data_IF_719184351685
#
_entry.id   IF_719184351685
#
_cell.length_a   1.000
_cell.length_b   1.000
_cell.length_c   1.000
_cell.angle_alpha   90.00
_cell.angle_beta   90.00
_cell.angle_gamma   90.00
#
_symmetry.space_group_name_H-M   'P 1'
#
loop_
_entity.id
_entity.type
_entity.pdbx_description
1 polymer ?
#
# COMPACT_ATOMS: atom_id res chain seq x y z
N UNK A 1 -16.11 -23.12 -2.55
CA UNK A 1 -15.57 -21.76 -2.77
C UNK A 1 -15.16 -21.08 -3.97
N UNK A 2 -16.17 -20.33 -4.65
CA UNK A 2 -15.59 -19.50 -6.11
C UNK A 2 -14.53 -18.94 -6.02
N UNK A 3 -13.94 -18.88 -7.39
CA UNK A 3 -12.80 -17.79 -7.45
C UNK A 3 -12.89 -17.04 -7.16
N UNK A 4 -12.60 -15.77 -6.71
CA UNK A 4 -12.47 -14.61 -6.41
C UNK A 4 -12.49 -14.09 -8.06
N UNK A 5 -12.14 -14.14 -8.50
CA UNK A 5 -12.39 -13.48 -10.37
C UNK A 5 -13.49 -14.50 -10.87
N UNK A 6 -14.53 -15.45 -10.64
CA UNK A 6 -15.93 -16.22 -10.84
C UNK A 6 -16.82 -15.19 -10.36
N UNK A 7 -16.73 -14.13 -9.57
CA UNK A 7 -17.95 -13.74 -8.18
C UNK A 7 -17.93 -12.46 -9.54
N UNK A 8 -17.37 -12.28 -10.05
CA UNK A 8 -17.67 -10.42 -10.76
C UNK A 8 -17.44 -10.91 -12.39
N UNK A 9 -19.18 -10.01 -13.07
CA UNK A 9 -19.79 -10.49 -14.41
C UNK A 9 -18.47 -9.87 -14.98
N UNK A 10 -18.60 -10.17 -16.06
CA UNK A 10 -17.35 -10.00 -17.43
C UNK A 10 -18.18 -8.21 -17.82
N UNK A 11 -19.18 -8.14 -17.54
CA UNK A 11 -19.69 -6.16 -17.14
C UNK A 11 -18.73 -6.01 -16.23
N UNK A 12 -18.64 -6.19 -15.24
CA UNK A 12 -17.80 -5.31 -14.09
C UNK A 12 -16.63 -5.46 -14.37
N UNK A 13 -16.19 -6.56 -14.68
CA UNK A 13 -14.52 -6.41 -15.02
C UNK A 13 -14.19 -5.54 -16.43
N UNK A 14 -15.11 -5.42 -17.36
CA UNK A 14 -15.02 -4.70 -18.45
C UNK A 14 -15.01 -3.41 -18.05
N UNK A 15 -15.95 -2.48 -17.27
CA UNK A 15 -15.85 -1.19 -16.39
C UNK A 15 -14.86 -0.90 -15.40
N UNK A 16 -14.23 -1.85 -14.54
CA UNK A 16 -13.15 -1.83 -13.79
C UNK A 16 -12.01 -1.80 -14.77
N UNK A 17 -11.84 -2.51 -16.10
CA UNK A 17 -10.81 -1.90 -16.82
C UNK A 17 -10.35 -0.23 -17.56
N UNK A 18 -12.24 -0.33 -17.42
CA UNK A 18 -12.28 1.10 -18.27
C UNK A 18 -11.88 2.25 -17.04
N UNK A 19 -12.21 2.50 -15.60
CA UNK A 19 -12.14 2.96 -14.72
C UNK A 19 -10.25 3.27 -14.07
N UNK A 20 -9.79 2.07 -14.85
CA UNK A 20 -8.02 2.79 -14.45
C UNK A 20 -7.87 3.68 -15.42
N UNK A 21 -8.45 3.71 -16.62
CA UNK A 21 -8.00 4.62 -17.96
C UNK A 21 -9.04 5.87 -17.59
N UNK A 22 -9.92 5.87 -16.99
CA UNK A 22 -10.05 7.37 -16.18
C UNK A 22 -10.17 7.90 -15.51
N UNK A 23 -9.69 7.32 -14.37
CA UNK A 23 -8.64 7.62 -13.39
C UNK A 23 -7.02 8.18 -13.93
N UNK A 24 -6.44 7.89 -14.94
CA UNK A 24 -5.55 8.20 -15.55
C UNK A 24 -5.56 9.35 -16.07
N UNK A 25 -7.14 9.42 -16.79
CA UNK A 25 -6.91 10.42 -17.33
C UNK A 25 -7.83 11.50 -16.42
N UNK A 26 -8.41 11.70 -15.04
CA UNK A 26 -8.36 12.79 -14.57
C UNK A 26 -7.21 13.06 -13.69
N UNK A 27 -6.45 12.21 -13.22
CA UNK A 27 -4.65 13.22 -13.03
C UNK A 27 -4.31 14.06 -14.37
N UNK A 28 -4.17 13.58 -15.71
CA UNK A 28 -4.08 13.74 -16.83
C UNK A 28 -4.63 15.24 -17.01
N UNK A 29 -6.01 15.32 -16.67
CA UNK A 29 -6.66 16.83 -16.94
C UNK A 29 -6.37 17.73 -15.72
N UNK A 30 -5.98 17.24 -14.41
CA UNK A 30 -5.62 18.03 -13.24
C UNK A 30 -4.34 18.06 -13.91
N UNK A 31 -3.71 17.59 -14.02
CA UNK A 31 -1.66 17.81 -14.19
C UNK A 31 -1.89 19.45 -15.47
N UNK A 32 -2.86 18.84 -16.66
CA UNK A 32 -3.13 19.77 -17.18
C UNK A 32 -3.43 21.41 -17.16
N UNK A 33 -4.42 21.16 -16.27
CA UNK A 33 -4.89 22.75 -15.47
C UNK A 33 -3.69 23.41 -14.73
N UNK A 34 -2.78 22.48 -14.08
CA UNK A 34 -2.19 23.45 -13.09
C UNK A 34 -0.87 23.48 -14.06
N UNK A 35 -0.73 22.87 -15.01
CA UNK A 35 0.81 23.49 -15.75
C UNK A 35 0.17 24.40 -16.45
N UNK A 36 -0.86 25.01 -17.25
CA UNK A 36 -1.13 25.95 -17.67
C UNK A 36 -1.86 27.15 -16.84
N UNK A 37 -1.75 26.70 -15.57
CA UNK A 37 -2.11 27.81 -14.47
C UNK A 37 -0.50 28.36 -14.29
N UNK A 38 -0.16 27.61 -14.21
CA UNK A 38 1.58 27.58 -14.13
C UNK A 38 2.48 28.59 -15.76
N UNK A 39 1.48 28.63 -16.68
CA UNK A 39 2.49 29.18 -17.59
C UNK A 39 3.33 28.79 -18.16
N UNK A 40 3.12 27.23 -18.25
CA UNK A 40 4.01 26.27 -18.78
C UNK A 40 4.08 25.97 -20.26
N UNK A 41 5.11 26.41 -21.00
CA UNK A 41 4.50 25.79 -22.65
C UNK A 41 4.87 25.14 -22.82
N UNK A 42 4.03 24.34 -24.03
CA UNK A 42 4.21 22.62 -24.67
C UNK A 42 3.54 21.68 -23.12
N UNK A 43 2.31 22.26 -22.38
CA UNK A 43 1.73 21.61 -21.36
C UNK A 43 1.27 20.05 -22.00
N UNK A 44 -0.04 20.60 -22.99
CA UNK A 44 0.00 18.86 -23.28
C UNK A 44 1.00 17.78 -23.82
N UNK A 45 2.29 18.95 -24.38
CA UNK A 45 3.32 17.36 -24.99
C UNK A 45 4.10 16.72 -23.64
N UNK A 46 3.97 17.92 -22.58
CA UNK A 46 4.50 17.39 -21.25
C UNK A 46 3.89 16.70 -20.56
N UNK A 47 2.29 16.47 -20.62
CA UNK A 47 2.09 15.26 -19.71
C UNK A 47 1.75 13.93 -20.49
N UNK A 48 1.97 14.14 -22.18
CA UNK A 48 2.18 12.63 -22.97
C UNK A 48 3.57 12.28 -23.07
N UNK A 49 4.54 13.06 -22.49
CA UNK A 49 5.74 12.42 -21.67
C UNK A 49 5.97 11.85 -20.39
N UNK A 50 5.29 11.13 -19.68
CA UNK A 50 5.50 10.76 -18.49
C UNK A 50 6.85 10.26 -18.22
N UNK A 51 7.97 9.85 -19.16
CA UNK A 51 8.80 9.66 -18.42
C UNK A 51 9.59 11.11 -17.70
N UNK A 52 9.34 12.09 -18.79
CA UNK A 52 10.05 13.56 -18.31
C UNK A 52 9.24 13.94 -16.63
N UNK A 53 8.19 13.68 -16.72
CA UNK A 53 7.48 14.02 -15.88
C UNK A 53 8.18 13.46 -14.34
N UNK A 54 8.93 12.25 -14.40
CA UNK A 54 9.92 12.05 -13.20
C UNK A 54 10.92 12.72 -12.63
N UNK A 55 10.97 13.61 -13.44
CA UNK A 55 12.72 14.60 -13.44
C UNK A 55 11.75 15.81 -12.47
N UNK A 56 10.76 16.22 -12.95
CA UNK A 56 10.24 17.52 -12.41
C UNK A 56 10.01 17.04 -10.88
N UNK A 57 9.12 18.64 -9.89
CA UNK A 57 8.35 18.11 -8.77
C UNK A 57 7.55 18.55 -8.52
N UNK A 58 6.82 17.70 -9.79
CA UNK A 58 5.54 17.89 -9.47
C UNK A 58 4.79 16.41 -9.18
N UNK A 59 3.42 16.81 -8.02
CA UNK A 59 3.56 15.37 -6.81
C UNK A 59 1.99 15.21 -7.16
N UNK A 60 1.55 13.94 -7.31
CA UNK A 60 -0.11 13.73 -6.78
C UNK A 60 0.10 14.12 -5.10
N UNK A 61 -0.52 14.45 -4.64
CA UNK A 61 -1.07 14.72 -3.17
C UNK A 61 -2.55 13.76 -2.84
N UNK A 62 -2.50 12.63 -2.31
CA UNK A 62 -3.33 12.45 -1.84
C UNK A 62 -4.01 11.99 -0.31
N UNK A 63 -4.61 12.31 0.19
CA UNK A 63 -5.61 12.73 1.36
C UNK A 63 -6.22 12.02 1.61
N UNK A 64 -6.48 10.92 2.72
CA UNK A 64 -7.29 9.66 2.99
C UNK A 64 -7.78 10.12 4.81
N UNK A 65 -9.08 10.73 4.78
CA UNK A 65 -9.31 10.65 5.97
C UNK A 65 -10.45 10.24 6.42
N UNK A 66 -10.65 9.02 7.75
CA UNK A 66 -11.80 8.92 8.11
C UNK A 66 -13.26 9.67 8.23
N UNK A 67 -13.71 9.22 8.18
CA UNK A 67 -15.31 10.27 7.69
C UNK A 67 -15.99 10.37 9.32
N UNK A 68 -15.76 9.06 10.03
CA UNK A 68 -15.97 9.56 11.13
C UNK A 68 -15.05 10.16 11.92
N UNK A 69 -14.07 10.63 11.65
CA UNK A 69 -13.30 11.28 12.36
C UNK A 69 -14.00 12.65 11.93
N UNK A 70 -14.39 13.33 10.78
CA UNK A 70 -14.90 14.56 10.60
C UNK A 70 -16.32 14.24 11.13
N UNK A 71 -16.90 13.90 11.30
CA UNK A 71 -18.33 13.98 11.83
C UNK A 71 -18.47 14.59 13.31
N UNK A 72 -17.51 13.91 14.06
CA UNK A 72 -16.81 14.76 15.37
C UNK A 72 -16.54 16.03 15.32
N UNK A 73 -16.04 16.71 14.00
CA UNK A 73 -15.39 18.05 14.22
C UNK A 73 -16.77 18.80 13.29
N UNK A 74 -17.58 19.48 13.42
CA UNK A 74 -18.41 20.65 13.09
C UNK A 74 -17.89 21.00 12.30
N UNK A 75 -18.45 21.52 10.67
CA UNK A 75 -18.16 22.40 9.99
C UNK A 75 -16.68 21.71 8.69
N UNK A 76 -15.74 21.20 9.17
CA UNK A 76 -14.54 20.87 8.71
C UNK A 76 -14.87 19.70 7.36
N UNK A 77 -14.49 19.97 6.37
CA UNK A 77 -14.60 19.14 5.12
C UNK A 77 -12.92 18.52 4.63
N UNK A 78 -12.24 17.78 4.18
CA UNK A 78 -10.88 17.73 3.83
C UNK A 78 -10.26 19.00 2.37
N UNK A 79 -11.26 19.42 1.97
CA UNK A 79 -10.66 20.31 0.96
C UNK A 79 -10.07 21.59 1.59
N UNK A 80 -11.24 21.88 2.65
CA UNK A 80 -10.86 23.16 3.43
C UNK A 80 -9.47 23.12 4.02
N UNK A 81 -9.18 21.91 4.62
CA UNK A 81 -8.12 21.94 5.76
C UNK A 81 -7.12 21.82 4.58
N UNK A 82 -6.93 21.48 3.20
CA UNK A 82 -6.14 21.29 2.54
C UNK A 82 -5.67 23.05 1.90
N UNK A 83 -6.72 23.24 1.44
CA UNK A 83 -7.02 24.71 0.76
C UNK A 83 -5.91 26.08 1.73
N UNK A 84 -6.50 25.33 3.49
CA UNK A 84 -5.97 26.05 4.33
C UNK A 84 -4.33 26.26 4.33
N UNK A 85 -3.52 24.77 4.23
CA UNK A 85 -2.25 24.69 3.81
C UNK A 85 -1.75 25.36 2.46
N UNK A 86 -2.40 25.09 1.62
CA UNK A 86 -1.67 25.61 0.56
C UNK A 86 -2.13 26.83 0.08
N UNK A 87 -2.80 27.73 0.59
CA UNK A 87 -3.10 29.59 1.39
C UNK A 87 -1.87 30.05 1.82
N UNK A 88 -1.22 29.38 2.80
CA UNK A 88 -0.44 29.69 3.61
C UNK A 88 0.84 29.07 2.37
N UNK A 89 1.26 27.98 1.37
CA UNK A 89 2.30 28.02 0.69
C UNK A 89 2.39 28.67 -0.49
N UNK A 90 1.02 29.63 -1.09
CA UNK A 90 0.78 29.90 -1.80
C UNK A 90 2.01 31.97 -2.15
N UNK A 91 2.47 32.05 -1.31
CA UNK A 91 3.30 33.26 -1.23
C UNK A 91 4.47 32.69 -0.36
N UNK A 92 4.85 31.97 -0.35
CA UNK A 92 6.38 31.73 0.12
C UNK A 92 7.47 31.60 -1.35
N UNK A 93 8.46 31.68 -0.82
CA UNK A 93 9.79 31.76 -2.35
C UNK A 93 9.81 30.01 -2.95
N UNK A 94 9.61 29.57 -2.04
CA UNK A 94 9.79 27.81 -2.20
C UNK A 94 8.08 27.16 -1.91
N UNK A 95 7.45 28.01 -2.51
CA UNK A 95 5.69 27.92 -2.48
C UNK A 95 5.29 26.91 -3.13
N UNK A 96 4.07 26.07 -2.73
CA UNK A 96 3.92 25.34 -3.87
C UNK A 96 1.89 25.95 -4.24
N UNK A 97 1.82 25.67 -5.29
CA UNK A 97 0.37 25.71 -5.85
C UNK A 97 -0.49 24.22 -5.89
N UNK A 98 -1.60 24.20 -5.42
CA UNK A 98 -2.28 22.68 -5.92
C UNK A 98 -3.15 22.81 -6.31
N UNK A 99 -3.98 22.34 -7.24
CA UNK A 99 -5.27 21.94 -7.80
C UNK A 99 -5.90 20.32 -7.40
N UNK A 100 -6.88 20.88 -6.92
CA UNK A 100 -8.11 20.10 -7.03
C UNK A 100 -8.00 19.00 -8.41
N UNK A 101 -7.94 17.84 -8.07
CA UNK A 101 -8.48 17.15 -9.36
C UNK A 101 -10.23 16.66 -9.05
N UNK A 102 -10.91 17.73 -10.49
CA UNK A 102 -12.08 17.52 -10.36
C UNK A 102 -12.30 16.41 -10.12
N UNK A 103 -12.94 15.38 -9.62
CA UNK A 103 -14.04 14.23 -9.99
C UNK A 103 -15.12 14.63 -10.52
N UNK A 104 -15.33 15.59 -11.52
CA UNK A 104 -16.69 15.75 -12.36
C UNK A 104 -17.65 14.59 -12.26
N UNK A 105 -16.42 13.54 -12.85
CA UNK A 105 -17.53 12.25 -13.04
C UNK A 105 -17.98 11.73 -11.47
N UNK A 106 -18.68 12.29 -10.83
CA UNK A 106 -19.43 11.13 -10.04
C UNK A 106 -19.73 9.65 -10.26
N UNK A 107 -19.43 9.86 -11.65
CA UNK A 107 -19.92 8.28 -12.57
C UNK A 107 -18.43 7.52 -11.81
N UNK A 108 -16.93 8.09 -11.31
CA UNK A 108 -16.00 7.38 -11.66
C UNK A 108 -16.20 6.34 -9.89
N UNK A 109 -16.03 6.97 -8.87
CA UNK A 109 -16.68 7.08 -7.56
C UNK A 109 -17.72 5.89 -7.33
N UNK A 110 -18.91 6.06 -7.92
CA UNK A 110 -20.30 5.38 -8.48
C UNK A 110 -19.82 4.08 -9.05
N UNK A 111 -18.66 4.03 -9.67
CA UNK A 111 -18.47 2.83 -10.67
C UNK A 111 -17.82 1.66 -9.08
N UNK A 112 -16.38 2.23 -8.91
CA UNK A 112 -15.98 1.67 -7.72
C UNK A 112 -17.04 1.23 -6.42
N UNK A 113 -17.83 1.77 -5.85
CA UNK A 113 -19.15 2.26 -5.05
C UNK A 113 -20.03 0.38 -5.60
N UNK A 114 -20.29 0.84 -6.85
CA UNK A 114 -21.48 -0.53 -7.21
C UNK A 114 -20.52 -1.61 -7.63
N UNK A 115 -19.28 -1.71 -7.83
CA UNK A 115 -18.05 -2.88 -7.80
C UNK A 115 -17.79 -3.42 -6.57
N UNK A 116 -17.97 -2.74 -5.64
CA UNK A 116 -17.89 -3.05 -4.58
C UNK A 116 -19.14 -3.57 -3.50
N UNK A 117 -20.52 -2.73 -3.54
CA UNK A 117 -21.74 -3.57 -3.25
C UNK A 117 -21.59 -4.60 -4.26
N UNK A 118 -21.23 -5.03 -5.27
CA UNK A 118 -21.50 -6.35 -6.08
C UNK A 118 -20.58 -7.61 -5.53
N UNK A 119 -19.66 -6.99 -4.71
CA UNK A 119 -18.67 -8.20 -3.65
C UNK A 119 -19.73 -8.65 -2.55
N UNK A 120 -21.04 -8.73 -2.53
CA UNK A 120 -21.61 -8.51 -1.18
C UNK A 120 -21.40 -10.28 -0.76
N UNK A 121 -20.20 -11.21 -1.03
CA UNK A 121 -19.97 -12.67 -0.66
C UNK A 121 -18.90 -12.41 0.18
N UNK A 122 -18.21 -10.93 0.01
CA UNK A 122 -17.15 -10.68 1.22
C UNK A 122 -17.79 -9.95 2.03
N UNK A 123 -17.12 -10.98 3.42
CA UNK A 123 -17.56 -9.82 4.55
C UNK A 123 -16.57 -9.01 5.22
N UNK A 124 -16.50 -8.05 3.83
CA UNK A 124 -14.76 -7.32 4.52
C UNK A 124 -15.97 -5.30 4.62
N UNK A 125 -15.56 -5.40 6.14
CA UNK A 125 -16.14 -4.10 6.58
C UNK A 125 -15.00 -3.51 6.33
N UNK A 126 -15.05 -2.24 4.92
CA UNK A 126 -14.02 -0.82 4.41
C UNK A 126 -14.20 0.26 5.40
N UNK A 127 -13.31 0.50 5.63
CA UNK A 127 -13.02 2.10 6.69
C UNK A 127 -14.01 3.13 5.98
N UNK A 128 -14.84 3.30 6.07
CA UNK A 128 -15.38 4.92 5.83
C UNK A 128 -14.47 6.30 5.39
N UNK A 129 -14.29 6.38 4.57
CA UNK A 129 -13.23 7.47 4.14
C UNK A 129 -13.53 8.27 2.90
N UNK A 130 -13.14 10.02 3.10
CA UNK A 130 -13.08 10.77 2.29
C UNK A 130 -11.47 10.64 1.44
N UNK A 131 -11.49 10.79 0.24
CA UNK A 131 -10.42 10.37 -0.59
C UNK A 131 -9.94 11.71 -1.63
N UNK A 132 -9.04 12.82 -0.79
CA UNK A 132 -8.82 13.90 -2.15
C UNK A 132 -7.51 13.81 -2.83
N UNK A 133 -7.56 14.18 -3.84
CA UNK A 133 -6.76 13.88 -4.94
C UNK A 133 -6.29 15.34 -5.82
N UNK A 134 -5.22 15.56 -5.13
CA UNK A 134 -4.81 16.99 -5.84
C UNK A 134 -3.05 17.18 -6.29
N UNK A 135 -3.17 18.17 -6.77
CA UNK A 135 -1.72 17.83 -7.71
C UNK A 135 -1.28 19.27 -7.27
N UNK A 136 0.77 19.23 -6.26
CA UNK A 136 1.04 19.94 -6.30
C UNK A 136 2.05 20.33 -7.28
N UNK A 137 2.62 21.69 -7.24
CA UNK A 137 3.26 21.99 -8.71
C UNK A 137 4.15 23.15 -7.70
N UNK A 138 5.75 23.58 -8.15
CA UNK A 138 6.11 24.39 -7.72
C UNK A 138 5.36 25.95 -7.95
N UNK A 139 5.22 26.91 -7.01
CA UNK A 139 5.00 28.50 -7.58
C UNK A 139 6.09 29.16 -8.50
N UNK A 140 6.87 28.80 -8.16
CA UNK A 140 8.09 29.39 -9.12
C UNK A 140 8.58 28.40 -10.30
N UNK A 141 8.26 28.72 -11.47
CA UNK A 141 8.56 27.92 -12.69
C UNK A 141 10.23 28.14 -12.99
N UNK A 142 10.85 28.52 -12.14
CA UNK A 142 12.64 28.35 -12.37
C UNK A 142 12.62 26.95 -10.97
N UNK A 143 12.08 26.06 -10.37
CA UNK A 143 11.80 25.46 -9.90
C UNK A 143 11.40 23.83 -10.69
N UNK A 144 10.79 24.19 -11.74
CA UNK A 144 10.41 22.91 -12.60
C UNK A 144 11.06 22.73 -13.51
N UNK A 145 12.84 22.76 -13.09
CA UNK A 145 13.96 22.33 -14.12
C UNK A 145 14.21 20.93 -13.34
N UNK A 146 14.59 19.98 -14.32
CA UNK A 146 15.20 18.55 -13.89
C UNK A 146 16.01 18.07 -12.76
N UNK A 147 15.67 17.14 -11.77
CA UNK A 147 16.39 17.52 -10.74
C UNK A 147 16.22 15.97 -9.95
N UNK A 148 17.37 15.52 -11.28
CA UNK A 148 17.64 13.77 -11.03
C UNK A 148 17.67 13.13 -9.83
N UNK A 149 17.99 13.53 -8.95
CA UNK A 149 18.35 13.01 -7.33
C UNK A 149 17.47 13.23 -6.23
N UNK A 150 16.23 14.30 -5.95
CA UNK A 150 16.26 14.81 -5.52
C UNK A 150 14.58 14.31 -5.26
N UNK A 151 13.52 14.11 -6.33
CA UNK A 151 12.02 14.29 -6.42
C UNK A 151 11.03 13.56 -5.25
N UNK A 152 11.72 12.35 -4.99
CA UNK A 152 11.30 11.44 -3.40
C UNK A 152 11.75 12.15 -2.46
N UNK A 153 12.82 12.30 -2.33
CA UNK A 153 13.65 13.17 -0.78
C UNK A 153 12.67 14.69 -0.94
N UNK A 154 12.42 15.11 -1.52
CA UNK A 154 11.43 16.47 -1.62
C UNK A 154 9.71 16.16 -0.95
N UNK A 155 9.35 14.95 -1.78
CA UNK A 155 8.22 14.08 -1.50
C UNK A 155 8.05 14.13 0.02
N UNK A 156 8.67 13.75 0.68
CA UNK A 156 9.12 13.26 1.93
C UNK A 156 9.24 14.21 2.80
N UNK A 157 9.65 15.35 2.20
CA UNK A 157 9.77 16.85 3.46
C UNK A 157 8.55 17.20 3.09
N UNK A 158 7.39 17.61 1.88
CA UNK A 158 6.43 17.86 1.88
C UNK A 158 5.38 16.95 2.79
N UNK A 159 5.63 15.53 2.61
CA UNK A 159 4.66 14.97 3.43
C UNK A 159 4.52 14.63 4.74
N UNK A 160 6.01 15.68 5.64
CA UNK A 160 5.86 15.57 6.88
C UNK A 160 5.47 17.25 7.03
N UNK A 161 5.67 17.85 6.65
CA UNK A 161 4.85 19.27 6.51
C UNK A 161 3.49 19.23 6.37
N UNK A 162 2.57 18.89 5.70
CA UNK A 162 1.24 18.79 5.43
C UNK A 162 0.41 17.80 6.26
N UNK A 163 1.13 16.69 6.96
CA UNK A 163 1.30 15.63 7.93
C UNK A 163 1.08 16.09 9.13
N UNK A 164 2.05 17.59 9.46
CA UNK A 164 2.07 17.86 10.91
C UNK A 164 0.88 19.25 10.84
N UNK A 165 0.78 19.80 9.85
CA UNK A 165 -0.20 20.82 9.20
C UNK A 165 -1.44 20.32 9.69
N UNK A 166 -1.74 19.28 9.25
CA UNK A 166 -3.36 18.48 9.73
C UNK A 166 -3.43 17.99 10.93
N UNK A 167 -2.09 17.60 11.28
CA UNK A 167 -2.20 16.89 13.18
C UNK A 167 -2.28 18.39 13.58
N UNK A 168 -1.95 19.01 13.82
CA UNK A 168 -2.03 20.22 14.21
C UNK A 168 -3.53 21.32 14.24
N UNK A 169 -4.18 21.01 12.88
CA UNK A 169 -5.53 21.64 12.94
C UNK A 169 -6.42 20.71 13.79
N UNK A 170 -6.42 19.56 13.57
CA UNK A 170 -6.73 18.06 14.16
C UNK A 170 -6.93 18.43 15.86
N UNK A 171 -5.73 18.99 16.26
CA UNK A 171 -5.47 19.48 17.35
C UNK A 171 -6.34 20.15 17.79
N UNK A 172 -5.89 21.34 17.32
CA UNK A 172 -6.74 22.52 17.65
C UNK A 172 -8.54 22.12 17.45
N UNK A 173 -9.47 21.02 17.03
CA UNK A 173 -10.26 20.56 16.75
C UNK A 173 -10.82 19.35 17.97
N UNK A 174 -9.58 19.59 18.94
CA UNK A 174 -9.69 18.52 20.62
C UNK A 174 -9.47 16.78 19.97
N UNK A 175 -9.16 16.58 19.02
CA UNK A 175 -8.74 14.99 18.85
C UNK A 175 -7.46 15.21 19.55
N UNK A 176 -7.01 14.07 20.32
CA UNK A 176 -5.51 13.49 20.62
C UNK A 176 -4.67 13.53 19.78
N UNK A 177 -3.38 13.32 19.95
CA UNK A 177 -2.23 13.66 19.23
C UNK A 177 -2.30 12.07 18.55
N UNK A 178 -3.04 11.07 19.07
CA UNK A 178 -2.96 9.27 18.78
C UNK A 178 -4.16 9.74 17.98
N UNK A 179 -5.30 10.10 18.23
CA UNK A 179 -6.86 10.18 17.45
C UNK A 179 -6.43 10.99 16.08
N UNK A 180 -5.55 11.76 15.80
CA UNK A 180 -5.07 12.77 14.84
C UNK A 180 -3.91 11.66 14.18
N UNK A 181 -3.19 11.09 14.39
CA UNK A 181 -2.20 9.95 14.05
C UNK A 181 -2.92 8.74 13.29
N UNK A 182 -4.17 8.20 13.75
CA UNK A 182 -4.86 7.55 13.48
C UNK A 182 -6.25 8.09 12.03
N UNK A 183 -6.15 9.18 11.49
CA UNK A 183 -7.57 9.87 11.28
C UNK A 183 -7.28 10.01 10.01
N UNK A 184 -5.93 10.03 9.46
CA UNK A 184 -5.91 10.75 8.14
C UNK A 184 -4.65 9.73 7.73
N UNK A 185 -4.39 9.62 6.33
CA UNK A 185 -3.12 9.11 5.61
C UNK A 185 -2.70 10.52 4.77
N UNK A 186 -1.46 10.78 4.26
CA UNK A 186 -1.27 11.44 3.06
C UNK A 186 -0.13 11.05 2.82
N UNK A 187 -0.23 10.91 1.25
CA UNK A 187 0.46 10.25 -0.12
C UNK A 187 1.34 11.15 -0.91
N UNK A 188 2.17 11.79 -0.97
CA UNK A 188 2.68 12.45 -1.85
C UNK A 188 3.54 11.82 -2.58
N UNK A 189 3.66 11.69 -3.83
CA UNK A 189 3.87 10.59 -4.89
C UNK A 189 4.21 11.35 -5.99
N UNK A 190 5.24 10.84 -7.18
CA UNK A 190 5.74 11.84 -7.99
C UNK A 190 4.17 11.62 -8.88
N UNK A 191 4.33 12.86 -9.49
CA UNK A 191 2.75 12.64 -10.38
C UNK A 191 2.70 12.12 -11.77
N UNK A 192 4.27 11.59 -11.97
CA UNK A 192 3.99 10.36 -13.40
C UNK A 192 4.05 8.86 -12.43
N UNK A 193 3.76 9.18 -11.15
CA UNK A 193 3.03 7.53 -11.13
C UNK A 193 1.74 7.36 -10.92
N UNK A 194 0.92 8.42 -10.93
CA UNK A 194 -0.41 8.69 -11.85
C UNK A 194 -0.84 8.12 -12.56
N UNK A 195 0.05 8.20 -13.90
CA UNK A 195 -0.32 8.64 -15.27
C UNK A 195 -0.15 7.04 -15.70
N UNK A 196 0.47 6.51 -15.29
CA UNK A 196 0.86 5.15 -15.58
C UNK A 196 0.06 3.91 -14.84
N UNK A 197 -0.41 2.84 -15.55
CA UNK A 197 -0.81 1.77 -15.33
C UNK A 197 0.28 0.80 -14.31
N UNK A 198 0.08 0.26 -13.00
CA UNK A 198 0.71 -0.33 -12.40
C UNK A 198 -0.09 -1.64 -12.86
N UNK A 199 1.05 -2.94 -12.81
CA UNK A 199 0.21 -4.24 -13.53
C UNK A 199 0.50 -5.46 -12.47
N UNK A 200 1.32 -5.07 -11.77
CA UNK A 200 2.07 -6.11 -10.88
C UNK A 200 1.73 -5.85 -9.11
N UNK A 201 1.20 -6.36 -8.01
CA UNK A 201 0.95 -6.09 -7.07
C UNK A 201 1.56 -7.12 -6.17
N UNK A 202 2.74 -7.18 -4.84
CA UNK A 202 3.38 -8.03 -4.50
C UNK A 202 3.27 -7.60 -3.14
N UNK A 203 2.80 -8.45 -2.28
CA UNK A 203 2.14 -8.78 -0.90
C UNK A 203 3.21 -9.59 -0.03
N UNK A 204 3.79 -9.13 1.33
CA UNK A 204 3.54 -9.71 2.22
C UNK A 204 2.59 -10.66 3.21
N UNK A 205 2.75 -11.51 3.57
CA UNK A 205 1.63 -12.11 4.40
C UNK A 205 1.36 -11.93 5.93
N UNK A 206 2.22 -12.25 6.29
CA UNK A 206 1.99 -12.16 7.84
C UNK A 206 1.74 -10.62 8.65
N UNK A 207 1.26 -10.23 8.83
CA UNK A 207 1.18 -8.47 9.80
C UNK A 207 0.58 -7.94 8.56
N UNK A 208 0.55 -8.12 7.26
CA UNK A 208 -0.09 -7.06 5.95
C UNK A 208 -1.49 -8.14 5.50
N UNK A 209 -1.23 -9.57 4.65
CA UNK A 209 -2.47 -10.03 4.15
C UNK A 209 -3.58 -10.95 5.40
N UNK A 210 -3.04 -11.24 6.22
CA UNK A 210 -3.44 -11.56 7.47
C UNK A 210 -2.94 -10.92 8.96
N UNK A 211 -3.69 -10.93 9.97
CA UNK A 211 -3.32 -9.96 11.12
C UNK A 211 -2.19 -10.62 11.92
N UNK A 212 -2.16 -11.93 11.78
CA UNK A 212 -1.17 -12.79 12.96
C UNK A 212 0.31 -12.93 12.37
N UNK A 213 1.44 -13.10 13.47
CA UNK A 213 2.33 -13.91 12.69
C UNK A 213 2.38 -15.32 12.67
N UNK A 214 2.45 -16.05 11.62
CA UNK A 214 1.85 -17.43 11.79
C UNK A 214 3.19 -18.01 12.68
N UNK A 215 4.40 -17.51 12.65
CA UNK A 215 5.33 -18.22 13.83
C UNK A 215 4.98 -18.04 14.91
N UNK A 216 4.56 -17.19 15.43
CA UNK A 216 4.11 -16.78 16.72
C UNK A 216 2.65 -18.10 17.10
N UNK A 217 1.45 -18.08 16.43
CA UNK A 217 0.90 -19.03 16.41
C UNK A 217 1.07 -20.47 16.26
N UNK A 218 1.93 -20.97 15.55
CA UNK A 218 2.78 -22.25 15.91
C UNK A 218 3.42 -22.26 17.38
N UNK A 219 3.94 -21.57 17.92
CA UNK A 219 4.44 -21.55 18.81
C UNK A 219 4.07 -21.63 20.16
N UNK A 220 2.82 -20.80 20.08
CA UNK A 220 1.36 -20.99 21.15
C UNK A 220 1.06 -22.35 21.19
N UNK A 221 0.74 -23.03 20.43
CA UNK A 221 0.20 -24.33 20.53
C UNK A 221 1.33 -25.33 21.17
N UNK A 222 2.50 -25.14 20.76
CA UNK A 222 3.95 -25.51 21.44
C UNK A 222 3.89 -25.41 23.27
N UNK A 223 3.66 -24.49 23.13
CA UNK A 223 3.62 -23.45 24.76
C UNK A 223 5.01 -22.76 24.83
N UNK A 224 5.78 -22.73 23.07
CA UNK A 224 7.01 -21.75 23.45
C UNK A 224 7.25 -20.59 22.73
N UNK A 225 5.58 -19.40 23.10
CA UNK A 225 5.48 -18.04 22.63
C UNK A 225 6.47 -17.60 23.48
N UNK A 226 7.06 -17.73 24.50
CA UNK A 226 7.68 -16.85 25.27
C UNK A 226 9.16 -16.82 24.33
N UNK A 227 9.84 -17.91 24.52
CA UNK A 227 11.21 -18.13 24.10
C UNK A 227 10.83 -17.62 22.30
N UNK A 228 10.20 -17.69 21.74
CA UNK A 228 10.02 -17.15 20.81
C UNK A 228 10.02 -15.79 20.59
N UNK A 229 8.99 -14.79 22.10
CA UNK A 229 9.34 -13.70 21.84
C UNK A 229 10.35 -13.35 21.93
N UNK A 230 11.06 -13.45 22.64
CA UNK A 230 12.78 -13.12 23.26
C UNK A 230 13.62 -13.69 21.91
N UNK A 231 13.73 -13.95 21.59
CA UNK A 231 14.36 -14.43 19.84
C UNK A 231 13.91 -13.21 19.21
N UNK A 232 12.48 -12.67 18.64
CA UNK A 232 11.94 -11.81 18.27
C UNK A 232 12.50 -10.49 18.71
N UNK A 233 12.74 -9.98 20.00
CA UNK A 233 13.28 -8.76 20.32
C UNK A 233 14.38 -8.86 20.13
N UNK A 234 15.04 -10.24 20.50
CA UNK A 234 16.19 -9.47 20.67
C UNK A 234 17.14 -9.46 18.76
N UNK A 235 16.38 -9.94 17.87
CA UNK A 235 16.29 -9.77 16.25
C UNK A 235 16.03 -8.22 16.34
N UNK A 236 14.71 -7.56 16.62
CA UNK A 236 14.71 -6.13 16.62
C UNK A 236 15.59 -5.50 17.61
N UNK A 237 16.50 -5.25 18.51
CA UNK A 237 17.30 -5.07 19.17
C UNK A 237 18.80 -5.20 17.89
N UNK A 238 18.72 -5.82 17.17
CA UNK A 238 19.98 -5.84 15.76
C UNK A 238 21.04 -6.78 16.69
N UNK A 239 20.79 -8.00 17.49
CA UNK A 239 21.77 -8.88 17.61
C UNK A 239 21.67 -9.95 17.35
N UNK A 240 20.68 -10.22 16.38
CA UNK A 240 20.39 -11.25 15.50
C UNK A 240 19.63 -10.74 14.53
N UNK A 241 20.45 -11.31 13.22
CA UNK A 241 19.91 -10.98 11.79
C UNK A 241 18.67 -11.68 11.14
N UNK A 242 18.15 -11.18 10.27
CA UNK A 242 16.87 -12.44 9.81
C UNK A 242 16.97 -14.10 9.95
N UNK A 243 17.62 -14.26 8.76
CA UNK A 243 18.18 -15.66 8.79
C UNK A 243 18.20 -16.55 10.16
N UNK A 244 19.45 -16.10 11.43
CA UNK A 244 19.66 -16.97 12.53
C UNK A 244 18.35 -16.27 13.32
N UNK A 245 17.56 -15.16 13.58
CA UNK A 245 16.54 -15.20 14.25
C UNK A 245 15.25 -16.53 13.56
N UNK A 246 15.23 -15.97 12.42
CA UNK A 246 14.49 -17.82 11.82
C UNK A 246 14.23 -18.92 11.83
N UNK A 247 15.99 -19.08 12.27
CA UNK A 247 15.97 -20.35 12.51
C UNK A 247 16.16 -20.47 13.70
N UNK A 248 16.10 -20.29 14.63
CA UNK A 248 16.30 -19.93 16.23
C UNK A 248 14.80 -20.68 16.33
N UNK A 249 13.85 -19.37 15.73
CA UNK A 249 12.73 -19.34 16.47
C UNK A 249 11.88 -20.70 15.25
N UNK A 250 11.92 -21.29 14.72
CA UNK A 250 11.49 -22.39 13.52
C UNK A 250 12.23 -23.21 14.63
N UNK A 251 13.49 -23.70 14.80
CA UNK A 251 13.73 -24.89 15.85
C UNK A 251 13.43 -25.22 17.03
N UNK A 252 12.71 -23.97 17.86
CA UNK A 252 11.84 -24.12 18.67
C UNK A 252 10.81 -24.86 18.38
N UNK A 253 10.25 -25.15 17.23
CA UNK A 253 8.67 -25.82 16.53
C UNK A 253 9.11 -27.18 16.69
N UNK A 254 10.22 -27.60 16.75
CA UNK A 254 10.80 -29.08 16.48
C UNK A 254 9.60 -30.34 17.18
N UNK A 255 9.07 -30.77 16.16
CA UNK A 255 8.39 -32.25 16.90
C UNK A 255 6.91 -31.73 17.25
N UNK A 256 6.09 -30.37 16.93
CA UNK A 256 5.00 -29.57 16.33
C UNK A 256 4.58 -31.05 15.21
N UNK A 257 2.90 -31.69 15.44
CA UNK A 257 2.39 -32.14 15.30
C UNK A 257 1.73 -31.72 13.67
N UNK A 258 1.50 -32.34 12.75
CA UNK A 258 1.23 -31.37 11.03
C UNK A 258 -0.36 -31.40 11.25
N UNK A 259 -0.91 -32.38 12.12
CA UNK A 259 -2.25 -32.21 12.31
C UNK A 259 -3.04 -30.59 13.10
N UNK A 260 -1.91 -29.76 13.43
CA UNK A 260 -2.42 -28.59 13.70
C UNK A 260 -2.11 -27.64 12.88
N UNK A 261 -1.56 -27.69 11.85
CA UNK A 261 -1.05 -26.52 10.77
C UNK A 261 -3.02 -26.64 9.97
N UNK A 262 -3.78 -27.23 9.97
CA UNK A 262 -4.74 -27.20 9.36
C UNK A 262 -5.72 -26.24 9.91
N UNK A 263 -5.52 -26.33 11.88
CA UNK A 263 -6.59 -25.76 12.75
C UNK A 263 -6.05 -24.58 12.82
N UNK A 264 -4.69 -24.32 12.90
CA UNK A 264 -4.31 -22.89 12.50
C UNK A 264 -4.63 -21.98 11.01
N UNK A 265 -4.73 -22.66 10.33
CA UNK A 265 -4.79 -22.33 8.51
C UNK A 265 -6.09 -21.43 8.84
N UNK A 266 -6.93 -22.10 9.27
CA UNK A 266 -8.68 -22.34 9.60
C UNK A 266 -8.65 -20.61 10.59
N UNK A 267 -7.98 -20.64 11.75
CA UNK A 267 -7.73 -19.68 12.82
C UNK A 267 -7.20 -18.06 12.35
N UNK A 268 -6.45 -18.05 10.95
CA UNK A 268 -5.90 -16.60 10.99
C UNK A 268 -6.74 -15.87 10.45
N UNK A 269 -6.80 -14.42 10.65
CA UNK A 269 -7.30 -13.50 9.90
C UNK A 269 -7.15 -12.71 8.91
N UNK A 270 -7.70 -13.02 7.85
CA UNK A 270 -7.35 -11.48 6.77
C UNK A 270 -7.62 -10.38 6.97
N UNK A 271 -6.59 -9.80 6.64
CA UNK A 271 -6.51 -7.53 7.21
C UNK A 271 -7.77 -7.48 6.33
N UNK A 272 -8.75 -6.55 7.17
CA UNK A 272 -9.57 -5.79 6.77
C UNK A 272 -9.35 -5.65 5.73
N UNK A 273 -10.32 -5.53 4.79
CA UNK A 273 -10.38 -5.26 3.19
C UNK A 273 -9.68 -5.78 1.92
N UNK A 274 -8.73 -6.72 2.56
CA UNK A 274 -7.66 -7.61 1.78
C UNK A 274 -8.71 -8.25 0.54
N UNK A 275 -9.77 -9.09 0.58
CA UNK A 275 -10.46 -9.89 -0.06
C UNK A 275 -10.98 -8.78 -1.21
N UNK A 276 -11.95 -7.20 -0.55
CA UNK A 276 -12.08 -6.74 -1.39
C UNK A 276 -11.04 -5.95 -2.18
N UNK A 277 -9.72 -5.49 -2.29
CA UNK A 277 -8.68 -5.11 -2.75
C UNK A 277 -8.05 -5.88 -3.43
N UNK A 278 -8.05 -6.86 -2.85
CA UNK A 278 -7.04 -8.00 -4.24
C UNK A 278 -8.23 -8.84 -5.34
N UNK A 279 -9.67 -8.51 -5.14
CA UNK A 279 -10.74 -8.72 -6.16
C UNK A 279 -10.46 -7.71 -6.93
N UNK A 280 -10.59 -6.30 -6.42
CA UNK A 280 -10.46 -5.21 -7.32
C UNK A 280 -9.41 -5.01 -8.43
N UNK A 281 -8.24 -5.14 -7.78
CA UNK A 281 -6.80 -5.82 -8.44
C UNK A 281 -6.79 -6.33 -9.20
N UNK A 282 -7.18 -7.63 -9.08
CA UNK A 282 -7.02 -8.65 -10.38
C UNK A 282 -8.27 -8.22 -11.71
N UNK A 283 -9.50 -7.77 -10.71
CA UNK A 283 -10.11 -7.53 -12.14
C UNK A 283 -9.97 -5.94 -12.96
N UNK A 284 -8.92 -4.94 -12.08
CA UNK A 284 -8.04 -3.80 -12.72
C UNK A 284 -6.87 -4.57 -13.85
N UNK A 285 -6.77 -5.84 -13.75
CA UNK A 285 -5.90 -6.49 -14.65
C UNK A 285 -4.55 -6.88 -13.78
N UNK A 286 -3.94 -6.30 -12.74
CA UNK A 286 -2.84 -6.83 -11.64
C UNK A 286 -2.90 -8.12 -11.31
N UNK A 287 -1.65 -8.52 -11.84
CA UNK A 287 -1.02 -9.93 -11.26
C UNK A 287 -1.00 -9.62 -10.10
N UNK A 288 -0.97 -10.44 -9.28
CA UNK A 288 -0.86 -10.39 -7.99
C UNK A 288 0.30 -11.73 -7.24
N UNK A 289 1.00 -11.33 -6.50
CA UNK A 289 1.77 -12.04 -6.05
C UNK A 289 1.93 -12.30 -4.33
N UNK A 290 2.18 -13.19 -3.67
CA UNK A 290 2.14 -13.40 -2.21
C UNK A 290 3.95 -13.78 -2.12
N UNK A 291 4.73 -12.80 -1.61
CA UNK A 291 6.27 -13.02 -1.26
C UNK A 291 6.29 -13.34 0.30
N UNK A 292 6.43 -13.98 1.07
CA UNK A 292 6.52 -13.95 2.47
C UNK A 292 7.16 -14.90 3.11
N UNK A 293 8.64 -14.08 4.27
CA UNK A 293 9.57 -15.11 4.61
C UNK A 293 8.65 -15.70 6.07
N UNK A 294 7.33 -16.05 6.16
CA UNK A 294 6.44 -17.03 6.86
C UNK A 294 6.54 -18.34 5.91
N UNK A 295 5.56 -19.29 5.81
CA UNK A 295 5.62 -20.80 5.62
C UNK A 295 4.71 -21.18 4.23
N UNK A 296 5.55 -21.66 3.76
CA UNK A 296 4.53 -21.89 2.12
C UNK A 296 3.22 -23.08 2.22
N UNK A 297 3.16 -23.41 3.18
CA UNK A 297 1.49 -24.29 3.38
C UNK A 297 0.79 -23.31 3.54
N UNK A 298 1.07 -22.22 4.71
CA UNK A 298 -0.24 -21.23 5.16
C UNK A 298 -0.10 -19.97 3.54
N UNK A 299 1.03 -19.92 3.54
CA UNK A 299 0.60 -18.80 2.08
C UNK A 299 0.25 -19.70 0.70
N UNK A 300 -0.13 -20.77 0.62
CA UNK A 300 -0.84 -21.30 -0.26
C UNK A 300 -1.89 -21.56 -0.11
N UNK A 301 -2.36 -20.93 0.93
CA UNK A 301 -3.94 -21.25 1.54
C UNK A 301 -4.49 -19.57 1.55
N UNK A 302 -4.05 -18.68 1.96
CA UNK A 302 -4.06 -17.34 2.09
C UNK A 302 -4.32 -17.24 0.65
N UNK A 303 -3.27 -17.54 -0.42
CA UNK A 303 -3.34 -17.01 -1.74
C UNK A 303 -4.69 -17.33 -2.52
N UNK A 304 -4.98 -18.57 -2.26
CA UNK A 304 -6.17 -19.79 -2.47
C UNK A 304 -7.95 -18.64 -1.86
N UNK A 305 -7.33 -18.18 -1.11
CA UNK A 305 -8.73 -17.24 -0.74
C UNK A 305 -8.58 -16.09 -0.96
N UNK A 306 -7.59 -15.60 -1.43
CA UNK A 306 -7.18 -14.08 -1.74
C UNK A 306 -7.52 -13.99 -3.63
N UNK A 307 -7.10 -15.22 -3.94
CA UNK A 307 -7.14 -15.27 -5.81
C UNK A 307 -5.58 -14.70 -6.32
N UNK A 308 -5.12 -15.15 -5.16
CA UNK A 308 -3.33 -14.68 -5.67
C UNK A 308 -2.46 -15.83 -6.53
N UNK A 309 -1.78 -15.44 -7.83
CA UNK A 309 -1.68 -15.39 -8.90
C UNK A 309 -0.37 -16.47 -8.57
N UNK A 310 0.28 -16.05 -7.88
CA UNK A 310 1.56 -16.82 -7.72
C UNK A 310 2.11 -16.33 -5.81
N UNK A 311 2.97 -17.57 -5.25
CA UNK A 311 3.15 -17.74 -4.24
C UNK A 311 4.80 -18.22 -3.80
N UNK A 312 5.71 -17.43 -3.08
CA UNK A 312 6.81 -17.42 -2.69
C UNK A 312 6.65 -17.34 -1.11
N UNK A 313 7.16 -18.37 -0.51
CA UNK A 313 7.16 -18.56 0.79
C UNK A 313 8.29 -19.87 1.74
N UNK A 314 9.09 -19.60 2.68
CA UNK A 314 9.94 -20.53 3.02
C UNK A 314 8.89 -22.11 3.53
N UNK A 315 9.82 -23.23 2.91
CA UNK A 315 9.15 -24.08 3.25
C UNK A 315 9.27 -24.74 4.66
N UNK A 316 7.81 -25.59 5.45
CA UNK A 316 8.18 -25.66 6.45
C UNK A 316 8.46 -27.78 6.35
N UNK A 317 9.71 -27.38 6.46
CA UNK A 317 10.93 -29.31 6.41
C UNK A 317 9.14 -29.97 7.45
N UNK A 318 8.77 -30.90 7.12
CA UNK A 318 8.41 -32.29 7.75
C UNK A 318 8.44 -33.26 8.04
N UNK A 319 8.93 -34.33 8.63
CA UNK A 319 9.40 -35.76 9.16
C UNK A 319 8.06 -36.47 9.48
N UNK A 320 7.91 -37.48 9.69
CA UNK A 320 7.13 -38.55 10.43
C UNK A 320 5.81 -37.74 11.20
N UNK A 321 5.26 -36.86 10.38
CA UNK A 321 4.21 -36.63 10.19
C UNK A 321 4.19 -35.33 11.41
N UNK A 322 5.74 -34.57 11.54
CA UNK A 322 6.15 -33.66 12.62
C UNK A 322 6.96 -32.53 11.96
N UNK A 323 6.76 -31.26 12.60
CA UNK A 323 7.88 -30.43 11.85
C UNK A 323 9.03 -30.90 12.87
N UNK A 324 10.51 -30.58 11.58
CA UNK A 324 11.91 -31.18 12.03
C UNK A 324 12.44 -29.92 12.78
N UNK A 325 12.29 -28.67 12.88
CA UNK A 325 12.91 -27.39 13.08
C UNK A 325 13.89 -27.25 12.10
N UNK A 326 13.98 -27.73 11.00
CA UNK A 326 15.29 -27.40 10.02
C UNK A 326 14.76 -26.12 8.94
N UNK A 327 15.29 -25.28 8.66
CA UNK A 327 15.38 -24.49 7.84
C UNK A 327 15.85 -25.13 6.38
N UNK A 328 15.21 -24.92 5.35
CA UNK A 328 15.46 -24.95 4.02
C UNK A 328 16.59 -23.88 3.41
N UNK A 329 17.12 -24.08 2.76
CA UNK A 329 18.14 -22.87 1.93
C UNK A 329 17.63 -22.63 0.24
N UNK A 330 17.37 -21.66 -0.26
CA UNK A 330 17.59 -20.19 0.29
C UNK A 330 16.52 -20.02 1.59
N UNK A 331 16.86 -19.24 2.20
CA UNK A 331 15.72 -18.35 3.24
C UNK A 331 14.92 -17.38 2.25
N UNK A 332 13.69 -16.80 2.54
CA UNK A 332 13.23 -16.00 1.84
C UNK A 332 13.31 -14.95 2.71
N UNK A 333 14.42 -14.19 3.02
CA UNK A 333 14.69 -12.92 3.80
C UNK A 333 14.48 -11.44 2.39
N UNK A 334 14.54 -10.49 3.53
CA UNK A 334 14.65 -9.72 2.23
C UNK A 334 14.98 -9.23 0.86
N UNK A 335 16.36 -9.24 1.10
CA UNK A 335 16.98 -9.25 -0.35
C UNK A 335 16.42 -10.47 -1.28
N UNK A 336 16.54 -11.99 -0.45
CA UNK A 336 15.56 -12.61 -1.39
C UNK A 336 14.53 -12.19 -2.27
N UNK A 337 13.50 -11.83 -1.26
CA UNK A 337 12.33 -11.06 -1.50
C UNK A 337 12.13 -10.25 -2.96
N UNK A 338 12.91 -9.34 -2.94
CA UNK A 338 13.17 -8.27 -3.97
C UNK A 338 14.30 -8.84 -4.89
N UNK A 339 14.99 -10.07 -5.00
CA UNK A 339 15.03 -11.03 -6.13
C UNK A 339 13.75 -11.62 -6.88
N UNK A 340 13.05 -12.41 -5.82
CA UNK A 340 11.69 -12.87 -6.58
C UNK A 340 10.93 -11.39 -7.23
N UNK A 341 10.62 -10.81 -6.64
CA UNK A 341 9.83 -9.37 -7.14
C UNK A 341 10.87 -9.47 -8.85
N UNK A 342 11.89 -9.04 -8.98
CA UNK A 342 12.61 -9.03 -9.99
C UNK A 342 12.41 -10.48 -10.58
N UNK A 343 12.35 -11.34 -10.73
CA UNK A 343 11.99 -12.91 -11.02
C UNK A 343 10.68 -12.56 -12.06
N UNK A 344 9.36 -12.52 -11.06
CA UNK A 344 9.05 -12.04 -11.94
C UNK A 344 8.32 -11.07 -12.70
N UNK A 345 8.82 -10.06 -12.31
CA UNK A 345 8.68 -9.07 -13.12
C UNK A 345 9.73 -8.99 -14.87
N UNK A 346 10.98 -9.97 -15.00
CA UNK A 346 11.57 -10.49 -16.04
C UNK A 346 10.53 -11.88 -16.80
N UNK A 347 9.59 -12.61 -15.76
CA UNK A 347 9.08 -13.33 -16.62
C UNK A 347 7.49 -12.95 -17.19
N UNK A 348 6.96 -11.93 -16.43
CA UNK A 348 5.90 -11.50 -17.22
C UNK A 348 6.37 -10.21 -17.67
N UNK A 349 7.50 -9.94 -18.23
CA UNK A 349 8.01 -8.88 -19.36
C UNK A 349 7.34 -7.41 -18.62
N UNK A 350 7.36 -7.06 -17.36
CA UNK A 350 6.30 -5.94 -17.05
C UNK A 350 7.71 -5.09 -16.29
N UNK A 351 7.77 -3.82 -16.67
CA UNK A 351 9.16 -2.87 -15.84
C UNK A 351 8.91 -2.21 -14.40
N UNK A 352 9.79 -2.47 -14.03
CA UNK A 352 9.69 -1.46 -12.54
C UNK A 352 8.90 -0.76 -12.19
N UNK A 353 8.23 0.09 -13.08
CA UNK A 353 8.06 0.75 -13.29
C UNK A 353 6.34 0.92 -12.52
N UNK A 354 5.69 -0.40 -13.26
CA UNK A 354 4.79 -1.22 -13.01
C UNK A 354 4.59 -2.17 -11.71
N UNK A 355 5.58 -1.71 -10.99
CA UNK A 355 5.07 -2.49 -9.76
C UNK A 355 4.42 -1.92 -8.19
N UNK A 356 4.17 -2.68 -7.64
CA UNK A 356 3.92 -2.27 -6.35
C UNK A 356 4.12 -3.02 -5.29
N UNK A 357 4.96 -2.92 -4.16
CA UNK A 357 4.95 -3.52 -3.05
C UNK A 357 4.24 -3.50 -1.62
N UNK A 358 3.97 -4.36 -0.98
CA UNK A 358 3.45 -4.10 -0.06
C UNK A 358 3.30 -5.06 1.28
N UNK A 359 4.39 -4.28 2.43
CA UNK A 359 4.48 -4.94 3.79
C UNK A 359 4.28 -3.94 5.30
N UNK A 360 4.89 -4.48 5.78
CA UNK A 360 5.22 -4.14 6.96
C UNK A 360 6.35 -4.53 8.01
N UNK A 361 6.82 -4.71 7.37
CA UNK A 361 8.34 -4.86 7.91
C UNK A 361 9.82 -4.41 7.50
N UNK A 362 10.84 -4.38 8.32
CA UNK A 362 11.84 -4.24 7.84
C UNK A 362 12.53 -4.91 6.74
N UNK A 363 11.82 -6.45 6.76
CA UNK A 363 12.19 -7.30 5.95
C UNK A 363 11.55 -6.98 4.62
N UNK A 364 10.83 -6.12 4.21
CA UNK A 364 9.80 -5.80 3.14
C UNK A 364 10.82 -4.53 2.25
N UNK A 365 11.47 -3.67 3.04
CA UNK A 365 12.31 -2.78 2.74
C UNK A 365 12.99 -2.72 1.46
N UNK A 366 13.48 -3.94 1.22
CA UNK A 366 14.25 -4.62 -0.48
C UNK A 366 13.29 -4.94 -1.16
N UNK A 367 12.56 -5.09 -1.12
CA UNK A 367 11.33 -5.54 -2.10
C UNK A 367 10.47 -4.51 -2.69
N UNK A 368 10.68 -3.36 -1.46
CA UNK A 368 9.72 -2.57 -2.01
C UNK A 368 10.56 -1.25 -2.46
N UNK A 369 11.72 -1.09 -2.01
CA UNK A 369 12.65 -0.41 -3.06
C UNK A 369 13.19 -0.76 -4.52
N UNK A 370 12.72 -2.27 -4.59
CA UNK A 370 12.61 -2.58 -6.25
C UNK A 370 11.31 -2.22 -6.50
N UNK A 371 10.43 -1.88 -5.79
CA UNK A 371 9.01 -1.42 -6.49
C UNK A 371 9.32 -0.03 -7.45
N UNK A 372 8.25 -0.04 -8.11
CA UNK A 372 7.83 1.72 -8.32
C UNK A 372 7.31 1.74 -6.94
N UNK A 373 6.60 1.50 -6.59
CA UNK A 373 5.89 2.19 -5.22
C UNK A 373 6.16 1.08 -4.25
N UNK A 374 6.40 1.12 -3.05
CA UNK A 374 6.74 0.69 -1.33
C UNK A 374 5.37 1.45 -0.70
N UNK A 375 4.63 0.12 -0.60
CA UNK A 375 3.49 0.70 0.48
C UNK A 375 4.00 0.31 1.65
N UNK A 376 3.67 0.55 2.94
CA UNK A 376 3.45 0.47 4.13
C UNK A 376 2.63 0.19 4.70
N UNK A 377 2.46 -1.00 5.14
CA UNK A 377 0.90 -0.88 5.54
C UNK A 377 1.25 -1.54 6.67
N UNK A 378 0.37 -0.46 7.79
CA UNK A 378 0.21 -0.82 9.50
C UNK A 378 1.76 -1.18 9.78
N UNK A 379 2.70 -0.13 9.20
CA UNK A 379 4.35 -0.69 9.50
C UNK A 379 4.65 -0.14 10.48
N UNK A 380 6.36 -0.51 11.10
CA UNK A 380 6.98 0.01 12.30
C UNK A 380 7.10 1.18 11.82
N UNK A 381 7.71 2.21 12.66
CA UNK A 381 8.14 3.27 12.06
C UNK A 381 9.47 3.59 11.28
N UNK A 382 10.06 3.09 11.04
CA UNK A 382 11.26 2.81 10.31
C UNK A 382 11.13 2.19 9.09
N UNK A 383 10.04 1.53 8.63
CA UNK A 383 9.06 1.31 7.40
C UNK A 383 8.47 2.01 6.77
N UNK A 384 7.72 3.14 7.60
CA UNK A 384 6.99 3.92 7.56
C UNK A 384 7.89 5.22 6.56
N UNK A 385 9.32 5.18 7.46
CA UNK A 385 10.02 6.67 7.05
C UNK A 385 10.86 6.01 5.46
N UNK A 386 11.03 5.16 5.23
CA UNK A 386 11.72 4.44 3.84
C UNK A 386 10.64 4.11 2.40
N UNK A 387 9.33 3.61 2.98
CA UNK A 387 8.43 3.37 2.06
C UNK A 387 8.04 4.83 1.15
N UNK A 388 7.24 4.75 0.26
CA UNK A 388 6.75 5.71 -0.85
C UNK A 388 5.79 6.14 -0.04
N UNK A 389 4.63 5.52 0.58
CA UNK A 389 3.56 5.74 1.21
C UNK A 389 3.18 5.31 2.34
N UNK A 390 2.87 5.42 3.43
CA UNK A 390 2.24 4.44 4.41
C UNK A 390 0.57 4.60 4.53
N UNK A 391 0.32 3.29 4.99
CA UNK A 391 -1.34 3.30 4.99
C UNK A 391 -1.39 2.93 6.46
N UNK A 392 -2.07 3.44 7.85
CA UNK A 392 -2.45 3.87 8.69
C UNK A 392 -3.76 3.64 9.10
N UNK A 393 -4.51 4.26 8.28
CA UNK A 393 -5.85 4.56 8.65
C UNK A 393 -7.29 3.82 8.14
N UNK A 394 -6.64 3.42 7.39
CA UNK A 394 -7.62 2.02 6.58
C UNK A 394 -7.29 0.71 7.05
N UNK A 395 -8.09 0.31 6.47
CA UNK A 395 -7.83 -1.38 6.22
C UNK A 395 -6.74 -1.54 4.67
N UNK A 396 -6.57 -2.93 3.99
CA UNK A 396 -5.65 -3.21 2.82
C UNK A 396 -6.64 -2.30 1.95
N UNK A 397 -7.49 -1.62 1.52
CA UNK A 397 -8.13 -0.78 0.66
C UNK A 397 -7.19 0.42 0.30
N UNK A 398 -7.26 0.93 1.90
CA UNK A 398 -6.30 1.85 1.55
C UNK A 398 -4.91 1.87 0.61
N UNK A 399 -4.41 0.78 -0.16
CA UNK A 399 -3.81 0.10 -1.23
C UNK A 399 -3.92 0.99 -2.77
N UNK A 400 -5.18 0.90 -2.84
CA UNK A 400 -5.82 1.54 -3.79
C UNK A 400 -6.02 2.73 -3.70
N UNK A 401 -6.11 3.28 -2.54
CA UNK A 401 -6.16 4.93 -2.24
C UNK A 401 -4.68 5.57 -3.08
N UNK A 402 -3.93 4.93 -2.42
CA UNK A 402 -2.21 5.34 -2.79
C UNK A 402 -1.90 5.46 -4.30
N UNK A 403 -2.87 4.32 -4.39
CA UNK A 403 -2.51 4.07 -6.30
C UNK A 403 -3.16 5.68 -7.11
N UNK A 404 -3.88 5.98 -6.37
CA UNK A 404 -4.53 7.33 -6.96
C UNK A 404 -5.97 7.11 -7.36
N UNK A 405 -6.61 5.89 -6.78
CA UNK A 405 -8.33 5.48 -6.94
C UNK A 405 -8.96 6.65 -5.92
N UNK A 406 -10.27 6.90 -6.02
CA UNK A 406 -11.50 7.52 -5.46
C UNK A 406 -11.73 6.37 -4.56
N UNK A 407 -12.44 7.09 -3.37
CA UNK A 407 -12.66 6.56 -2.49
C UNK A 407 -13.81 4.88 -2.92
N UNK A 408 -13.70 4.35 -2.15
CA UNK A 408 -14.78 2.66 -2.10
C UNK A 408 -16.03 3.08 -0.94
N UNK A 409 -16.09 3.95 -0.38
CA UNK A 409 -16.78 4.39 0.63
C UNK A 409 -18.42 5.64 0.21
N UNK A 410 -19.34 5.37 0.29
CA UNK A 410 -20.46 6.67 0.20
C UNK A 410 -19.76 7.69 1.18
#
# INVERSE_FOLDING_TARGET
MTNINSALSQTLQHRLKQHSTTTMQAWQDGLKQVLVKAKIKDAEQMVSDVASLYALPIYALIVVIRTEMLSHVSNINAQALLADWAYAQANTPAGWQITNIDDNDRSEADTLKQVVASLTEYDDVLTPVSVNRLVLCPSDVQMLKPNDSKSRAIAHVIDEQVTHHLQDKLGHLGLTEEQARGAFDCHILPVADMLHTHRLACFDMDSTLIEQEVIVELAKVMGVGDKVNDITDSAMRGELDFDESFAQRLALLQGLPDHHLADIADSLTLSKGAKTTLALLSAMGYYTALISGGFEYFAKQVAKQLGIHVVHANALSMQDGQITGRVQMPIINGATKAVLVRQITDELGISKQAVVCVGDGANDLPMMDMANLGLAYRAKPIVQARADAAINCTGLEGVLYALGYASLTS
#
